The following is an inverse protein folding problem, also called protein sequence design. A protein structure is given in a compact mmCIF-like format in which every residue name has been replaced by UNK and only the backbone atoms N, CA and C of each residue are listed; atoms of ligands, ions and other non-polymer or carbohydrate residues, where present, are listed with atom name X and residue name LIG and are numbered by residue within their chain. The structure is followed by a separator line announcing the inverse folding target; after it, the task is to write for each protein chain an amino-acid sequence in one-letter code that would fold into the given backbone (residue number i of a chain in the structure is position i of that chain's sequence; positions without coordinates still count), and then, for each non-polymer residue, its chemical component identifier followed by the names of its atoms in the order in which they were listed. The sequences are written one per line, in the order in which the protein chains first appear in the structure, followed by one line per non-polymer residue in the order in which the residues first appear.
data_IF_138196143361
#
_entry.id   IF_138196143361
#
_cell.length_a   1.000
_cell.length_b   1.000
_cell.length_c   1.000
_cell.angle_alpha   90.00
_cell.angle_beta   90.00
_cell.angle_gamma   90.00
#
_symmetry.space_group_name_H-M   'P 1'
#
loop_
_entity.id
_entity.type
_entity.pdbx_description
1 polymer ?
#
# COMPACT_ATOMS: atom_id res chain seq x y z
N UNK A 1 -24.88 6.89 -5.18
CA UNK A 1 -22.85 6.67 -5.45
C UNK A 1 -22.68 6.01 -4.56
N UNK A 2 -21.83 4.66 -4.94
CA UNK A 2 -21.44 3.79 -4.00
C UNK A 2 -20.55 4.15 -4.09
N UNK A 3 -19.81 4.51 -2.40
CA UNK A 3 -18.72 5.07 -1.91
C UNK A 3 -17.02 3.94 -2.13
N UNK A 4 -17.58 2.78 -2.72
CA UNK A 4 -16.26 2.03 -2.47
C UNK A 4 -15.23 2.66 -2.94
N UNK A 5 -14.37 2.04 -2.83
CA UNK A 5 -12.27 2.34 -3.59
C UNK A 5 -12.57 1.00 -4.09
N UNK A 6 -11.77 1.11 -5.44
CA UNK A 6 -11.13 -0.43 -5.81
C UNK A 6 -9.73 -0.47 -5.49
N UNK A 7 -9.03 -1.59 -4.93
CA UNK A 7 -7.86 -1.79 -4.92
C UNK A 7 -7.40 -2.64 -5.50
N UNK A 8 -5.93 -2.62 -6.23
CA UNK A 8 -5.61 -3.75 -6.42
C UNK A 8 -4.65 -4.83 -5.52
N UNK A 9 -5.34 -5.68 -5.05
CA UNK A 9 -4.77 -6.37 -4.20
C UNK A 9 -3.25 -6.84 -4.47
N UNK A 10 -2.33 -6.71 -3.67
CA UNK A 10 -0.63 -7.24 -4.40
C UNK A 10 -0.91 -8.80 -3.72
N UNK A 11 -1.29 -8.94 -2.05
CA UNK A 11 -1.20 -9.98 -1.77
C UNK A 11 -1.67 -11.50 -2.56
N UNK A 12 -2.65 -11.04 -3.23
CA UNK A 12 -3.80 -11.86 -3.94
C UNK A 12 -3.44 -11.65 -5.53
N UNK A 13 -2.97 -12.30 -6.33
CA UNK A 13 -3.07 -12.45 -8.11
C UNK A 13 -4.74 -12.47 -8.50
N UNK A 14 -4.46 -11.33 -9.53
CA UNK A 14 -5.41 -11.52 -9.81
C UNK A 14 -6.49 -11.36 -9.48
N UNK A 15 -6.58 -10.07 -7.95
CA UNK A 15 -7.83 -9.82 -7.30
C UNK A 15 -7.46 -8.32 -7.55
N UNK A 16 -9.27 -7.68 -6.60
CA UNK A 16 -9.18 -6.56 -5.98
C UNK A 16 -9.76 -6.74 -4.64
N UNK A 17 -9.61 -5.82 -3.92
CA UNK A 17 -9.93 -5.13 -2.56
C UNK A 17 -10.94 -4.22 -2.83
N UNK A 18 -12.24 -4.47 -2.40
CA UNK A 18 -13.52 -3.41 -2.97
C UNK A 18 -13.62 -2.84 -1.13
N UNK A 19 -12.75 -1.75 -1.16
CA UNK A 19 -13.19 -1.31 0.33
C UNK A 19 -14.90 -0.36 0.33
N UNK A 20 -15.03 -0.38 1.42
CA UNK A 20 -16.41 0.34 1.35
C UNK A 20 -16.57 1.72 2.99
N UNK A 21 -15.36 1.64 3.69
CA UNK A 21 -15.25 2.96 4.40
C UNK A 21 -14.94 1.97 5.78
N UNK A 22 -16.09 0.83 6.24
CA UNK A 22 -16.08 -0.24 7.32
C UNK A 22 -15.86 -1.60 6.98
N UNK A 23 -15.98 -2.44 6.02
CA UNK A 23 -15.70 -3.14 5.52
C UNK A 23 -14.83 -2.86 4.15
N UNK A 24 -14.24 -4.51 4.17
CA UNK A 24 -14.05 -4.79 2.11
C UNK A 24 -13.96 -6.43 2.01
N UNK A 25 -14.04 -6.24 0.79
CA UNK A 25 -14.17 -7.98 0.24
C UNK A 25 -13.13 -7.81 -1.18
N UNK A 26 -12.56 -9.24 -1.36
CA UNK A 26 -12.12 -9.38 -2.33
C UNK A 26 -12.86 -9.95 -3.50
N UNK A 27 -12.03 -9.61 -4.70
CA UNK A 27 -13.08 -10.48 -5.90
C UNK A 27 -12.00 -10.55 -6.70
N UNK A 28 -12.31 -11.29 -7.89
CA UNK A 28 -11.75 -11.48 -9.01
C UNK A 28 -11.85 -9.92 -10.23
N UNK A 29 -10.62 -10.04 -10.40
CA UNK A 29 -10.15 -9.06 -10.88
C UNK A 29 -11.37 -8.99 -12.50
N UNK A 30 -12.12 -10.14 -12.76
CA UNK A 30 -13.53 -9.57 -13.89
C UNK A 30 -15.06 -9.48 -13.30
N UNK A 31 -15.02 -9.13 -12.16
CA UNK A 31 -15.87 -9.13 -11.48
C UNK A 31 -16.13 -7.35 -11.07
N UNK A 32 -15.26 -6.60 -11.69
CA UNK A 32 -14.84 -5.12 -11.43
C UNK A 32 -14.64 -4.65 -12.77
N UNK A 33 -15.43 -3.67 -13.27
CA UNK A 33 -15.93 -2.55 -14.11
C UNK A 33 -15.55 -1.20 -13.87
N UNK A 34 -15.01 -1.03 -12.93
CA UNK A 34 -14.30 0.03 -12.44
C UNK A 34 -13.00 0.48 -12.15
N UNK A 35 -12.54 2.12 -13.02
CA UNK A 35 -11.23 2.25 -12.13
C UNK A 35 -10.58 1.73 -11.07
N UNK A 36 -9.35 1.23 -11.04
CA UNK A 36 -8.45 1.21 -10.12
C UNK A 36 -7.90 2.24 -9.51
N UNK A 37 -7.94 2.85 -8.42
CA UNK A 37 -7.78 3.72 -7.28
C UNK A 37 -7.18 3.78 -6.23
N UNK A 38 -6.13 2.75 -6.14
CA UNK A 38 -4.70 2.54 -5.60
C UNK A 38 -4.47 0.59 -5.48
N UNK A 39 -3.38 0.51 -4.23
CA UNK A 39 -3.06 -0.78 -4.25
C UNK A 39 -3.26 -0.91 -2.19
N UNK A 40 -3.73 -2.13 -2.25
CA UNK A 40 -3.67 -2.87 -1.08
C UNK A 40 -3.17 -4.39 -1.05
N UNK A 41 -3.03 -4.55 0.07
CA UNK A 41 -2.18 -5.76 0.72
C UNK A 41 -2.39 -6.30 1.96
N UNK A 42 -1.99 -6.92 2.69
CA UNK A 42 -2.06 -7.45 4.03
C UNK A 42 -0.63 -7.53 4.86
N UNK A 43 -0.74 -6.83 5.61
CA UNK A 43 0.46 -7.05 7.00
C UNK A 43 0.26 -8.58 7.40
N UNK A 44 1.70 -8.79 7.99
CA UNK A 44 1.82 -10.14 8.57
C UNK A 44 0.55 -10.70 9.74
N UNK A 45 -0.52 -9.31 10.51
CA UNK A 45 -1.51 -9.57 11.46
C UNK A 45 -2.75 -9.87 10.68
N UNK A 46 -2.42 -9.84 9.37
CA UNK A 46 -3.96 -9.67 8.23
C UNK A 46 -4.41 -8.50 8.06
N UNK A 47 -3.76 -7.51 9.05
CA UNK A 47 -4.37 -6.28 8.75
C UNK A 47 -4.07 -5.62 7.58
N UNK A 48 -5.51 -4.54 6.44
CA UNK A 48 -5.62 -4.51 5.41
C UNK A 48 -4.52 -3.11 5.42
N UNK A 49 -3.83 -3.16 5.12
CA UNK A 49 -2.92 -2.12 4.53
C UNK A 49 -3.26 -1.86 2.86
N UNK A 50 -3.06 -0.09 2.57
CA UNK A 50 -3.23 0.57 1.62
C UNK A 50 -3.18 1.99 1.14
N UNK A 51 -2.30 2.00 -0.07
CA UNK A 51 -2.52 3.46 -0.62
C UNK A 51 -3.70 3.89 -1.60
N UNK A 52 -4.50 4.51 -1.70
CA UNK A 52 -5.42 4.86 -2.69
C UNK A 52 -5.79 6.50 -2.96
N UNK A 53 -6.10 6.85 -4.30
CA UNK A 53 -6.77 7.85 -4.67
C UNK A 53 -7.69 8.30 -4.45
N UNK A 54 -8.43 9.52 -4.50
CA UNK A 54 -9.83 9.68 -3.56
C UNK A 54 -10.08 11.47 -4.67
N UNK A 55 -10.16 12.27 -5.14
CA UNK A 55 -10.22 13.40 -5.47
C UNK A 55 -9.06 14.33 -5.65
N UNK A 56 -8.15 13.28 -6.28
CA UNK A 56 -7.11 14.48 -6.22
C UNK A 56 -6.13 14.66 -5.20
N UNK A 57 -6.59 13.90 -3.45
CA UNK A 57 -6.58 13.50 -2.82
C UNK A 57 -5.56 11.78 -2.26
N UNK A 58 -4.55 11.72 -1.86
CA UNK A 58 -3.60 10.50 -1.71
C UNK A 58 -4.07 9.84 -0.07
N UNK A 59 -4.68 8.84 0.24
CA UNK A 59 -4.57 8.02 1.73
C UNK A 59 -4.04 7.11 1.50
N UNK A 60 -3.88 6.83 2.73
CA UNK A 60 -3.01 5.47 3.78
C UNK A 60 -4.42 4.86 4.10
N UNK A 61 -4.73 4.04 3.84
CA UNK A 61 -5.27 2.82 4.51
C UNK A 61 -4.81 1.77 5.58
N UNK A 62 -5.26 1.29 6.94
CA UNK A 62 -5.20 0.91 7.55
C UNK A 62 -6.04 0.42 8.99
N UNK A 63 -6.44 -0.83 8.44
CA UNK A 63 -7.53 -1.55 9.53
C UNK A 63 -8.89 -1.03 9.40
N UNK A 64 -9.13 -0.62 8.25
CA UNK A 64 -10.23 0.06 7.78
C UNK A 64 -10.75 1.62 8.16
N UNK A 65 -8.71 2.04 8.28
CA UNK A 65 -9.23 3.92 8.77
C UNK A 65 -8.21 4.31 7.32
N UNK A 66 -8.84 5.34 7.08
CA UNK A 66 -8.32 5.79 6.49
C UNK A 66 -7.68 7.60 6.60
N UNK A 67 -6.63 7.94 6.29
CA UNK A 67 -5.33 8.72 6.80
C UNK A 67 -5.16 9.79 5.58
N UNK A 68 -5.71 10.84 5.48
CA UNK A 68 -5.08 11.56 4.08
C UNK A 68 -3.81 12.42 4.08
N UNK A 69 -3.38 11.89 3.40
CA UNK A 69 -1.61 12.01 2.99
C UNK A 69 -1.30 13.41 3.49
N UNK A 70 -0.67 14.21 4.15
CA UNK A 70 0.00 15.41 4.20
C UNK A 70 1.25 15.56 2.90
N UNK A 71 0.53 15.81 1.18
CA UNK A 71 1.66 15.84 0.34
C UNK A 71 3.18 16.88 1.04
N UNK A 72 3.39 17.78 2.19
CA UNK A 72 4.36 18.34 2.27
C UNK A 72 4.50 18.15 3.68
N UNK A 73 4.37 17.21 4.11
CA UNK A 73 4.57 16.34 5.60
C UNK A 73 4.11 15.13 6.27
N UNK A 74 4.62 13.95 5.39
CA UNK A 74 4.52 12.98 5.65
C UNK A 74 6.00 12.04 5.38
N UNK A 75 5.97 10.83 5.83
CA UNK A 75 7.54 10.49 6.21
C UNK A 75 7.34 8.84 6.27
N UNK A 76 7.56 7.78 5.26
CA UNK A 76 7.80 6.44 5.63
C UNK A 76 9.21 6.26 5.57
N UNK A 77 9.20 5.22 6.73
CA UNK A 77 10.57 4.97 6.95
C UNK A 77 10.29 3.31 6.77
N UNK A 78 11.29 2.73 6.14
CA UNK A 78 11.29 0.99 6.27
C UNK A 78 12.70 0.64 6.50
N UNK A 79 13.00 0.13 7.71
CA UNK A 79 14.52 -0.05 8.04
C UNK A 79 14.53 -1.76 8.96
N UNK A 80 15.95 -2.05 8.70
CA UNK A 80 16.36 -3.10 9.08
C UNK A 80 16.57 -2.86 10.80
N UNK A 81 15.15 -4.01 11.58
CA UNK A 81 15.68 -3.79 13.15
C UNK A 81 16.80 -5.45 13.63
N UNK A 82 17.00 -6.03 12.86
CA UNK A 82 17.51 -6.91 12.66
C UNK A 82 18.27 -7.70 11.57
N UNK A 83 18.82 -8.71 11.16
CA UNK A 83 19.26 -9.61 10.28
C UNK A 83 18.10 -10.22 9.33
N UNK A 84 16.70 -10.17 9.45
CA UNK A 84 15.70 -10.87 8.59
C UNK A 84 14.29 -9.78 8.59
N UNK A 85 14.00 -8.63 9.72
CA UNK A 85 13.32 -8.48 10.58
C UNK A 85 13.13 -6.73 10.32
N UNK A 86 12.15 -6.08 9.39
CA UNK A 86 12.42 -4.72 9.40
C UNK A 86 10.63 -4.01 10.10
N UNK A 87 11.40 -2.74 10.28
CA UNK A 87 10.17 -1.94 10.73
C UNK A 87 9.56 -0.84 9.55
N UNK A 88 8.39 -1.29 9.27
CA UNK A 88 7.49 0.27 8.41
C UNK A 88 7.49 1.22 9.50
N UNK A 89 7.87 2.32 9.46
CA UNK A 89 7.09 3.56 9.86
C UNK A 89 5.86 4.23 9.15
N UNK A 90 4.76 5.15 9.29
CA UNK A 90 4.01 5.88 8.63
C UNK A 90 3.77 7.13 9.38
N UNK A 91 4.58 8.47 9.75
CA UNK A 91 4.66 9.35 10.11
C UNK A 91 3.32 10.53 8.97
N UNK A 92 2.46 10.71 9.71
CA UNK A 92 2.23 11.85 9.00
C UNK A 92 1.46 13.39 9.99
N UNK A 93 2.15 14.14 9.44
CA UNK A 93 2.19 15.60 10.27
C UNK A 93 2.41 15.56 11.82
N UNK A 94 3.95 14.87 11.88
CA UNK A 94 4.79 14.75 12.72
C UNK A 94 3.69 13.70 13.80
N UNK A 95 2.92 13.25 13.29
CA UNK A 95 1.92 11.72 14.17
C UNK A 95 2.45 10.90 13.50
N UNK A 96 2.66 9.55 14.30
CA UNK A 96 2.90 8.27 14.16
C UNK A 96 1.56 7.70 13.86
N UNK A 97 1.26 7.56 12.23
CA UNK A 97 -0.13 6.61 12.20
C UNK A 97 0.22 4.95 12.34
N UNK A 98 1.01 4.60 12.12
CA UNK A 98 1.14 3.02 11.90
C UNK A 98 2.62 2.68 12.44
N UNK A 99 2.89 1.81 12.62
CA UNK A 99 4.06 0.94 13.09
C UNK A 99 3.75 -0.80 12.44
N UNK A 100 4.20 -1.28 11.89
CA UNK A 100 4.64 -2.80 11.39
C UNK A 100 5.67 -3.13 11.10
N UNK A 101 6.06 -3.91 11.64
CA UNK A 101 7.26 -5.12 12.41
C UNK A 101 6.75 -6.79 11.17
N UNK A 102 7.74 -6.92 10.21
CA UNK A 102 7.67 -8.02 9.81
C UNK A 102 8.72 -8.30 9.09
N UNK A 103 9.28 -9.75 8.92
CA UNK A 103 10.12 -10.06 8.36
C UNK A 103 9.55 -10.40 6.40
N UNK A 104 10.03 -9.70 5.89
CA UNK A 104 9.42 -9.63 4.28
C UNK A 104 10.01 -11.17 3.67
N UNK A 105 8.98 -11.46 2.95
CA UNK A 105 8.92 -12.42 2.32
C UNK A 105 10.02 -12.31 0.50
N UNK A 106 10.79 -12.65 0.81
CA UNK A 106 11.53 -12.37 -0.49
C UNK A 106 11.80 -14.24 -0.88
N UNK A 107 11.31 -14.48 -2.14
CA UNK A 107 11.32 -15.94 -2.69
C UNK A 107 12.99 -16.07 -2.92
N UNK A 108 13.38 -17.11 -2.52
CA UNK A 108 14.57 -17.53 -2.65
C UNK A 108 15.07 -17.91 -3.63
N UNK A 109 13.64 -18.28 -4.50
CA UNK A 109 13.93 -18.66 -6.11
C UNK A 109 14.55 -17.20 -7.05
N UNK A 110 13.96 -16.28 -6.44
CA UNK A 110 14.31 -14.53 -7.11
C UNK A 110 16.06 -13.94 -6.90
N UNK A 111 16.55 -14.66 -5.52
CA UNK A 111 18.15 -14.06 -5.62
C UNK A 111 18.71 -15.21 -6.56
N UNK A 112 18.44 -15.85 -7.80
CA UNK A 112 19.29 -16.25 -8.57
C UNK A 112 18.70 -15.24 -9.64
N UNK A 113 17.84 -14.61 -10.08
CA UNK A 113 17.15 -13.68 -11.35
C UNK A 113 17.70 -11.76 -11.06
N UNK A 114 18.83 -11.68 -10.03
CA UNK A 114 19.14 -10.65 -9.69
C UNK A 114 17.47 -9.48 -9.52
N UNK A 115 16.47 -9.91 -9.28
CA UNK A 115 15.30 -9.58 -9.17
C UNK A 115 15.00 -8.90 -7.83
N UNK A 116 14.61 -7.24 -7.94
CA UNK A 116 14.71 -6.85 -7.15
C UNK A 116 13.95 -7.03 -5.57
N UNK A 117 13.41 -7.48 -4.73
CA UNK A 117 12.83 -7.97 -3.36
C UNK A 117 11.70 -6.83 -3.38
N UNK A 118 12.08 -5.79 -3.73
CA UNK A 118 11.01 -4.63 -3.75
C UNK A 118 10.12 -4.61 -4.04
N UNK A 119 9.93 -5.32 -5.34
CA UNK A 119 8.54 -5.44 -6.38
C UNK A 119 7.98 -6.95 -6.01
N UNK A 120 8.43 -7.72 -4.69
CA UNK A 120 7.67 -9.41 -3.90
C UNK A 120 7.02 -8.61 -3.01
N UNK A 121 7.48 -7.65 -2.14
CA UNK A 121 6.51 -7.56 -0.77
C UNK A 121 5.91 -6.13 -0.80
N UNK A 122 4.59 -6.37 -0.57
CA UNK A 122 3.86 -5.14 -0.69
C UNK A 122 4.33 -4.07 0.04
N UNK A 123 4.66 -4.03 1.40
CA UNK A 123 4.85 -2.93 2.12
C UNK A 123 6.37 -2.36 1.48
N UNK A 124 7.22 -3.15 1.03
CA UNK A 124 8.05 -2.68 0.38
C UNK A 124 7.97 -2.07 -0.69
N UNK A 125 7.09 -2.50 -1.37
CA UNK A 125 6.60 -2.20 -2.77
C UNK A 125 6.23 -0.34 -2.44
N UNK A 126 5.07 -0.67 -1.64
CA UNK A 126 4.42 0.61 -0.69
C UNK A 126 5.44 1.96 -0.51
N UNK A 127 6.43 1.55 0.23
CA UNK A 127 7.44 1.92 1.01
C UNK A 127 8.63 2.59 -0.18
N UNK A 128 8.98 1.93 -1.18
CA UNK A 128 9.79 2.54 -1.96
C UNK A 128 9.89 2.96 -3.37
N UNK A 129 8.66 2.59 -3.61
CA UNK A 129 7.68 2.99 -4.94
C UNK A 129 6.42 3.77 -4.89
N UNK A 130 5.37 4.31 -4.05
CA UNK A 130 4.54 5.09 -3.79
C UNK A 130 4.52 6.37 -2.80
N UNK A 131 5.29 5.68 -1.55
CA UNK A 131 5.70 6.88 -0.20
C UNK A 131 7.32 6.87 -0.22
N UNK A 132 7.96 6.68 -1.27
CA UNK A 132 9.36 7.09 -0.85
C UNK A 132 9.49 8.53 -0.78
N UNK A 133 9.16 9.42 -1.63
CA UNK A 133 9.27 10.83 -1.93
C UNK A 133 7.90 11.41 -2.33
N UNK A 134 7.80 12.67 -2.27
CA UNK A 134 6.82 13.46 -2.70
C UNK A 134 6.36 13.67 -3.85
N UNK A 135 7.60 13.65 -4.71
CA UNK A 135 7.56 12.94 -6.12
C UNK A 135 7.00 11.70 -6.65
N UNK A 136 7.06 10.61 -6.41
CA UNK A 136 6.46 9.83 -5.97
C UNK A 136 5.10 8.99 -5.92
N UNK A 137 4.91 9.77 -4.73
CA UNK A 137 3.39 10.23 -4.31
C UNK A 137 2.65 10.70 -5.42
N UNK A 138 3.30 12.41 -5.72
CA UNK A 138 2.31 13.05 -7.12
C UNK A 138 2.15 12.36 -8.52
N UNK A 139 3.45 11.14 -8.61
CA UNK A 139 3.19 10.69 -10.05
C UNK A 139 1.75 9.67 -9.41
N UNK A 140 2.50 9.01 -8.88
CA UNK A 140 0.84 7.69 -7.87
C UNK A 140 -0.34 8.56 -8.33
N UNK A 141 -0.54 9.61 -7.81
CA UNK A 141 -2.13 10.79 -7.52
C UNK A 141 -2.63 11.19 -9.38
N UNK A 142 -1.47 10.96 -10.23
CA UNK A 142 -1.56 11.58 -11.64
C UNK A 142 -1.83 9.98 -12.26
N UNK A 143 -1.56 9.20 -11.79
CA UNK A 143 -1.09 7.67 -12.42
C UNK A 143 -2.77 6.68 -12.47
N UNK A 144 -3.56 7.19 -11.05
CA UNK A 144 -4.84 6.78 -10.57
C UNK A 144 -6.08 7.57 -10.85
N UNK A 145 -5.97 8.68 -11.20
CA UNK A 145 -7.03 9.88 -12.03
C UNK A 145 -7.22 9.63 -13.83
N UNK A 146 -6.39 8.85 -13.89
CA UNK A 146 -6.20 8.75 -15.55
C UNK A 146 -7.06 7.60 -16.06
#
# INVERSE_FOLDING_TARGET
MSNEIILRNYSEYKKYTIWSGSDYRIVDKEAVDRQEQGISGFAENEALVGVFVKKDDAFFLIDNKEYKICKSNFECSNIYIDKKTRKFQFINQNDLICEIIYEPYIDPGMVMYDSDPEEFDFLLFISNNILQSKEALANFVVARNK
#
